data_IF_733133628587
#
_entry.id   IF_733133628587
#
_cell.length_a   1.000
_cell.length_b   1.000
_cell.length_c   1.000
_cell.angle_alpha   90.00
_cell.angle_beta   90.00
_cell.angle_gamma   90.00
#
_symmetry.space_group_name_H-M   'P 1'
#
loop_
_entity.id
_entity.type
_entity.pdbx_description
1 polymer ?
#
# COMPACT_ATOMS: atom_id res chain seq x y z
N UNK A 1 -24.70 -13.67 -27.68
CA UNK A 1 -23.25 -14.05 -28.49
C UNK A 1 -22.39 -12.92 -28.91
N UNK A 2 -21.61 -12.36 -27.58
CA UNK A 2 -20.61 -11.55 -28.30
C UNK A 2 -19.80 -11.79 -26.97
N UNK A 3 -19.41 -12.71 -26.36
CA UNK A 3 -18.50 -13.29 -25.11
C UNK A 3 -16.78 -13.92 -25.82
N UNK A 4 -16.36 -14.19 -26.67
CA UNK A 4 -15.51 -14.89 -27.32
C UNK A 4 -14.70 -14.50 -28.06
N UNK A 5 -14.61 -13.09 -27.93
CA UNK A 5 -13.06 -12.04 -28.02
C UNK A 5 -12.77 -11.64 -27.17
N UNK A 6 -12.59 -11.26 -25.74
CA UNK A 6 -11.50 -11.08 -24.84
C UNK A 6 -11.04 -12.39 -24.19
N UNK A 7 -11.32 -13.44 -24.07
CA UNK A 7 -10.74 -14.92 -23.65
C UNK A 7 -9.10 -14.97 -24.50
N UNK A 8 -9.20 -14.18 -25.83
CA UNK A 8 -7.85 -14.39 -26.13
C UNK A 8 -6.61 -13.41 -26.52
N UNK A 9 -6.63 -12.15 -25.48
CA UNK A 9 -5.90 -11.22 -25.56
C UNK A 9 -4.91 -12.22 -23.84
N UNK A 10 -5.08 -12.85 -23.05
CA UNK A 10 -4.96 -13.58 -21.79
C UNK A 10 -3.64 -14.33 -22.62
N UNK A 11 -2.64 -14.41 -23.07
CA UNK A 11 -1.59 -14.67 -23.36
C UNK A 11 -0.23 -13.97 -22.61
N UNK A 12 0.06 -14.92 -22.09
CA UNK A 12 0.71 -14.48 -20.71
C UNK A 12 2.01 -13.31 -20.94
N UNK A 13 2.63 -12.37 -19.93
CA UNK A 13 3.75 -11.37 -20.46
C UNK A 13 3.46 -10.76 -21.69
N UNK A 14 2.48 -10.15 -22.32
CA UNK A 14 2.61 -9.63 -23.46
C UNK A 14 1.94 -7.85 -23.01
N UNK A 15 1.28 -7.79 -21.47
CA UNK A 15 1.12 -6.68 -20.96
C UNK A 15 1.77 -6.05 -19.65
N UNK A 16 1.86 -5.09 -19.18
CA UNK A 16 2.11 -4.65 -17.94
C UNK A 16 1.10 -3.19 -17.97
N UNK A 17 0.44 -2.96 -16.59
CA UNK A 17 -0.72 -1.92 -16.80
C UNK A 17 -1.00 -1.94 -18.20
N UNK A 18 -1.89 -2.64 -18.76
CA UNK A 18 -3.06 -2.59 -19.97
C UNK A 18 -2.24 -2.13 -20.67
N UNK A 19 -1.00 -1.94 -21.18
CA UNK A 19 -0.10 -1.66 -22.37
C UNK A 19 0.99 -2.73 -22.59
N UNK A 20 1.19 -2.61 -23.95
CA UNK A 20 2.25 -3.72 -24.67
C UNK A 20 3.65 -3.63 -23.66
N UNK A 21 4.41 -4.77 -23.19
CA UNK A 21 5.60 -4.50 -22.16
C UNK A 21 6.69 -3.54 -22.64
N UNK A 22 6.81 -4.34 -23.88
CA UNK A 22 7.88 -3.44 -24.64
C UNK A 22 8.05 -1.42 -24.42
N UNK A 23 6.44 -1.29 -24.46
CA UNK A 23 6.46 0.27 -24.51
C UNK A 23 6.35 0.74 -23.20
N UNK A 24 5.99 -0.35 -22.13
CA UNK A 24 6.10 0.06 -20.76
C UNK A 24 7.50 0.36 -19.99
N UNK A 25 8.53 -1.03 -20.38
CA UNK A 25 9.58 -1.10 -19.96
C UNK A 25 10.54 0.29 -20.93
N UNK A 26 9.99 0.72 -21.95
CA UNK A 26 10.36 2.29 -22.67
C UNK A 26 10.57 3.12 -21.75
N UNK A 27 9.18 3.42 -21.42
CA UNK A 27 9.10 4.77 -20.77
C UNK A 27 9.02 4.86 -19.13
N UNK A 28 8.96 3.09 -19.01
CA UNK A 28 9.82 3.22 -17.61
C UNK A 28 11.09 3.52 -17.05
N UNK A 29 12.13 3.39 -18.00
CA UNK A 29 13.07 3.40 -18.13
C UNK A 29 13.84 4.84 -18.43
N UNK A 30 12.89 5.38 -19.25
CA UNK A 30 13.12 6.81 -19.87
C UNK A 30 12.24 7.65 -17.84
N UNK A 31 11.60 7.44 -17.53
CA UNK A 31 10.81 8.04 -16.20
C UNK A 31 12.10 7.66 -15.05
N UNK A 32 12.41 6.46 -14.85
CA UNK A 32 13.42 6.55 -13.75
C UNK A 32 15.00 6.94 -14.27
N UNK A 33 15.35 6.93 -15.46
CA UNK A 33 16.30 7.77 -15.94
C UNK A 33 16.35 9.07 -15.67
N UNK A 34 14.63 10.00 -16.08
CA UNK A 34 14.80 10.93 -15.44
C UNK A 34 14.99 11.64 -13.63
N UNK A 35 14.77 10.42 -13.39
CA UNK A 35 14.79 10.33 -11.75
C UNK A 35 16.21 10.75 -11.37
N UNK A 36 16.83 9.51 -11.58
CA UNK A 36 18.36 10.04 -11.79
C UNK A 36 19.06 10.99 -12.18
N UNK A 37 18.58 11.80 -13.24
CA UNK A 37 19.48 12.81 -13.42
C UNK A 37 18.54 14.16 -13.39
N UNK A 38 17.58 13.79 -12.03
CA UNK A 38 16.74 14.88 -10.62
C UNK A 38 15.85 16.02 -11.76
N UNK A 39 15.68 15.37 -13.13
CA UNK A 39 15.30 16.33 -14.41
C UNK A 39 12.98 15.85 -14.39
N UNK A 40 13.26 15.65 -12.92
CA UNK A 40 11.53 15.00 -12.97
C UNK A 40 10.68 16.32 -11.90
N UNK A 41 9.85 16.72 -12.20
CA UNK A 41 8.84 17.66 -11.57
C UNK A 41 8.90 17.14 -10.32
N UNK A 42 8.53 17.82 -8.84
CA UNK A 42 8.30 17.65 -7.53
C UNK A 42 6.36 17.59 -7.63
N UNK A 43 5.77 17.24 -8.43
CA UNK A 43 4.56 17.68 -8.43
C UNK A 43 3.78 16.65 -8.27
N UNK A 44 2.58 16.03 -8.45
CA UNK A 44 2.05 14.88 -8.53
C UNK A 44 1.82 14.27 -9.81
N UNK A 45 2.61 14.57 -11.09
CA UNK A 45 2.28 14.04 -12.18
C UNK A 45 3.95 13.58 -11.69
N UNK A 46 5.23 13.67 -11.40
CA UNK A 46 6.11 13.39 -11.70
C UNK A 46 6.33 12.51 -10.40
N UNK A 47 5.78 12.55 -9.41
CA UNK A 47 5.50 11.61 -8.69
C UNK A 47 4.71 10.04 -8.51
N UNK A 48 3.32 10.13 -9.38
CA UNK A 48 2.86 9.22 -10.21
C UNK A 48 3.53 8.60 -11.01
N UNK A 49 4.40 9.46 -11.58
CA UNK A 49 4.94 8.70 -12.96
C UNK A 49 6.16 7.86 -12.44
N UNK A 50 6.98 8.25 -11.67
CA UNK A 50 7.91 7.62 -10.93
C UNK A 50 7.47 6.11 -10.13
N UNK A 51 6.26 6.71 -9.28
CA UNK A 51 5.90 5.09 -8.56
C UNK A 51 4.71 4.57 -9.09
N UNK A 52 4.54 4.69 -10.16
CA UNK A 52 3.90 3.97 -11.46
C UNK A 52 5.05 2.95 -12.21
N UNK A 53 5.67 3.55 -12.61
CA UNK A 53 6.75 3.25 -13.04
C UNK A 53 7.98 2.36 -12.55
N UNK A 54 8.37 2.10 -11.16
CA UNK A 54 8.84 1.68 -10.42
C UNK A 54 8.11 0.61 -9.76
N UNK A 55 7.21 0.62 -9.29
CA UNK A 55 6.18 0.08 -8.71
C UNK A 55 6.08 -1.42 -9.93
N UNK A 56 5.21 -1.05 -10.84
CA UNK A 56 5.41 -2.18 -11.99
C UNK A 56 6.82 -2.66 -12.62
N UNK A 57 7.38 -2.31 -12.28
CA UNK A 57 8.93 -2.72 -12.80
C UNK A 57 9.34 -3.84 -11.74
N UNK A 58 9.34 -3.27 -10.41
CA UNK A 58 9.72 -4.39 -9.08
C UNK A 58 8.52 -5.71 -9.69
N UNK A 59 7.19 -5.08 -9.65
CA UNK A 59 6.44 -6.25 -9.57
C UNK A 59 6.31 -7.35 -10.78
N UNK A 60 6.83 -6.72 -11.97
CA UNK A 60 7.18 -7.62 -12.98
C UNK A 60 8.21 -8.58 -13.03
N UNK A 61 9.61 -8.48 -12.25
CA UNK A 61 10.19 -9.39 -11.34
C UNK A 61 9.67 -10.43 -10.69
N UNK A 62 9.09 -9.75 -9.37
CA UNK A 62 8.56 -10.57 -8.22
C UNK A 62 7.22 -11.56 -8.90
N UNK A 63 6.88 -11.41 -10.06
CA UNK A 63 5.35 -11.86 -10.31
C UNK A 63 6.30 -13.51 -11.30
N UNK A 64 7.51 -13.40 -11.62
CA UNK A 64 7.40 -14.52 -12.13
C UNK A 64 8.62 -15.68 -10.88
N UNK A 65 8.16 -14.87 -9.90
CA UNK A 65 8.50 -16.06 -8.19
C UNK A 65 7.14 -16.54 -7.41
N UNK A 66 6.91 -17.98 -7.71
CA UNK A 66 5.22 -17.80 -7.21
C UNK A 66 5.23 -18.22 -5.90
N UNK A 67 6.65 -18.24 -5.59
CA UNK A 67 6.64 -17.87 -3.57
C UNK A 67 6.37 -16.05 -2.88
N UNK A 68 6.70 -15.18 -3.76
CA UNK A 68 6.73 -14.08 -3.14
C UNK A 68 4.94 -14.03 -4.00
N UNK A 69 4.85 -14.26 -4.98
CA UNK A 69 3.76 -13.69 -5.65
C UNK A 69 2.21 -14.10 -4.80
N UNK A 70 2.38 -15.60 -4.38
CA UNK A 70 1.43 -16.10 -3.57
C UNK A 70 1.38 -15.99 -1.46
N UNK A 71 2.65 -15.77 -1.01
CA UNK A 71 2.85 -15.07 0.25
C UNK A 71 2.73 -14.07 0.39
N UNK A 72 3.77 -13.25 0.02
CA UNK A 72 4.29 -11.51 0.63
C UNK A 72 3.27 -10.41 -0.89
N UNK A 73 2.85 -11.02 -1.82
CA UNK A 73 1.87 -10.59 -2.65
C UNK A 73 2.49 -9.08 -2.75
N UNK A 74 1.64 -7.47 -2.72
CA UNK A 74 2.16 -6.43 -3.25
C UNK A 74 2.91 -5.77 -2.26
N UNK A 75 2.93 -6.66 -0.75
CA UNK A 75 3.65 -6.21 0.42
C UNK A 75 5.16 -6.09 0.26
N UNK A 76 5.79 -7.14 -0.82
CA UNK A 76 7.27 -7.13 -1.08
C UNK A 76 8.09 -5.70 -2.64
N UNK A 77 6.93 -5.35 -2.44
CA UNK A 77 7.34 -3.97 -3.43
C UNK A 77 7.68 -2.93 -2.20
N UNK A 78 7.05 -2.37 -1.37
CA UNK A 78 7.16 -1.26 -0.10
C UNK A 78 8.60 -1.92 0.58
N UNK A 79 8.52 -3.43 0.99
CA UNK A 79 9.94 -4.08 1.41
C UNK A 79 11.23 -3.83 0.54
N UNK A 80 11.04 -3.97 -0.79
CA UNK A 80 12.45 -3.86 -1.43
C UNK A 80 12.94 -2.22 -1.70
N UNK A 81 11.40 -1.27 -1.84
CA UNK A 81 12.04 -0.28 -2.04
C UNK A 81 12.46 0.60 -0.59
N UNK A 82 12.14 -0.48 0.25
CA UNK A 82 13.00 -0.23 2.07
C UNK A 82 14.37 -0.47 2.10
N UNK A 83 14.67 -1.41 1.23
CA UNK A 83 15.86 -2.39 1.15
C UNK A 83 16.86 -1.24 0.62
N UNK A 84 16.18 -1.06 -0.43
CA UNK A 84 17.46 -0.46 -1.53
C UNK A 84 17.76 1.27 -1.09
N UNK A 85 16.83 1.73 -0.24
CA UNK A 85 16.88 3.08 0.41
C UNK A 85 17.89 2.65 1.49
N UNK A 86 18.06 1.45 2.78
CA UNK A 86 18.42 1.15 3.77
C UNK A 86 20.33 1.29 3.61
N UNK A 87 20.15 0.48 1.81
CA UNK A 87 21.86 0.58 1.37
C UNK A 87 21.97 1.80 0.70
N UNK A 88 21.42 2.53 0.71
CA UNK A 88 21.70 4.14 -0.12
C UNK A 88 22.14 3.83 -1.59
N UNK A 89 21.09 3.09 -2.41
CA UNK A 89 21.84 3.09 -3.79
C UNK A 89 20.11 3.48 -4.38
N UNK A 90 19.38 4.38 -3.53
CA UNK A 90 18.53 5.35 -4.36
C UNK A 90 18.95 6.70 -4.36
N UNK A 91 19.49 7.33 -5.44
CA UNK A 91 19.80 9.41 -5.89
C UNK A 91 18.83 9.79 -4.76
N UNK A 92 19.20 10.37 -4.20
CA UNK A 92 18.93 11.93 -3.44
C UNK A 92 17.51 12.13 -4.02
N UNK A 93 17.67 12.74 -5.25
CA UNK A 93 16.83 13.15 -6.02
C UNK A 93 15.33 12.68 -6.22
N UNK A 94 15.40 10.70 -6.14
CA UNK A 94 14.64 10.46 -6.43
C UNK A 94 14.16 10.19 -4.85
N UNK A 95 14.66 9.87 -3.73
CA UNK A 95 14.40 10.30 -2.75
C UNK A 95 13.44 11.12 -1.92
N UNK A 96 13.84 12.54 -2.90
CA UNK A 96 13.24 13.79 -2.45
C UNK A 96 11.87 13.51 -3.16
N UNK A 97 11.91 13.85 -4.52
CA UNK A 97 10.67 13.53 -5.10
C UNK A 97 9.55 12.38 -4.55
N UNK A 98 9.94 11.30 -3.84
CA UNK A 98 9.13 10.40 -3.55
C UNK A 98 8.84 11.05 -2.35
N UNK A 99 9.12 11.52 -0.94
CA UNK A 99 9.27 12.33 0.22
C UNK A 99 8.16 13.31 -0.09
N UNK A 100 8.34 14.25 -0.73
CA UNK A 100 7.61 15.34 -1.47
C UNK A 100 6.38 15.03 -2.18
N UNK A 101 6.27 13.64 -2.72
CA UNK A 101 4.71 13.69 -2.91
C UNK A 101 3.91 12.51 -1.99
N UNK A 102 4.92 11.67 -0.95
CA UNK A 102 4.06 10.85 0.05
C UNK A 102 3.67 12.18 0.62
N UNK A 103 4.13 13.01 1.34
CA UNK A 103 4.26 13.91 2.73
C UNK A 103 4.44 15.44 2.55
N UNK A 104 5.23 15.86 1.03
CA UNK A 104 5.42 17.27 1.30
C UNK A 104 4.02 17.62 0.90
N UNK A 105 4.50 18.68 0.09
CA UNK A 105 2.92 19.77 -0.62
C UNK A 105 2.18 19.22 -1.43
N UNK A 106 2.15 17.72 -1.73
CA UNK A 106 1.24 16.98 -2.32
C UNK A 106 0.46 16.41 -1.77
N UNK A 107 0.82 16.17 -0.58
CA UNK A 107 0.21 15.42 0.76
C UNK A 107 -1.65 13.96 -0.21
N UNK A 108 -0.19 13.67 -0.92
CA UNK A 108 -0.64 12.11 -1.48
C UNK A 108 -1.39 11.11 -0.77
N UNK A 109 -0.85 10.77 0.90
CA UNK A 109 -1.40 9.97 1.14
C UNK A 109 -2.51 10.34 1.88
N UNK A 110 -2.58 11.46 2.72
CA UNK A 110 -3.89 12.07 2.80
C UNK A 110 -5.14 12.13 1.74
N UNK A 111 -4.95 12.74 0.82
CA UNK A 111 -5.99 12.41 -0.44
C UNK A 111 -6.25 11.03 -0.64
N UNK A 112 -5.49 9.87 -0.87
CA UNK A 112 -5.64 8.71 -0.96
C UNK A 112 -6.34 7.67 0.22
N UNK A 113 -6.14 8.27 1.22
CA UNK A 113 -6.63 7.81 2.77
C UNK A 113 -7.90 8.01 2.62
N UNK A 114 -8.56 9.22 2.26
CA UNK A 114 -9.74 10.30 2.23
C UNK A 114 -10.60 9.58 1.07
N UNK A 115 -10.00 9.08 -0.38
CA UNK A 115 -10.36 8.56 -1.72
C UNK A 115 -10.53 7.45 -0.66
N UNK A 116 -9.72 6.59 -0.29
CA UNK A 116 -9.85 4.88 0.03
C UNK A 116 -11.19 4.80 1.12
N UNK A 117 -11.62 5.37 1.79
CA UNK A 117 -12.56 5.40 2.79
C UNK A 117 -14.04 5.57 1.81
N UNK A 118 -13.81 6.76 1.38
CA UNK A 118 -15.22 7.95 0.91
C UNK A 118 -15.25 6.71 -0.14
N UNK A 119 -14.45 6.08 -1.54
CA UNK A 119 -14.93 5.06 -2.65
C UNK A 119 -15.39 3.69 -1.60
N UNK A 120 -14.43 3.10 -0.80
CA UNK A 120 -14.87 1.91 0.08
C UNK A 120 -16.03 2.22 0.91
N UNK A 121 -17.00 3.20 1.37
CA UNK A 121 -18.40 3.41 1.76
C UNK A 121 -19.00 3.39 0.66
N UNK A 122 -19.32 4.26 -0.60
CA UNK A 122 -20.12 4.52 -1.37
C UNK A 122 -20.03 3.31 -2.57
N UNK A 123 -19.15 2.46 -2.83
CA UNK A 123 -19.08 1.31 -3.28
C UNK A 123 -20.05 0.20 -2.87
N UNK A 124 -20.51 0.40 -1.56
CA UNK A 124 -21.24 -0.81 -0.91
C UNK A 124 -22.48 -0.36 -1.32
N UNK A 125 -23.29 -1.91 -1.59
CA UNK A 125 -24.76 -1.89 -2.07
C UNK A 125 -25.19 -0.89 -0.83
N UNK A 126 -26.29 -0.03 -1.10
CA UNK A 126 -27.02 0.89 -0.23
C UNK A 126 -27.68 -0.01 0.80
N UNK A 127 -28.75 -0.88 0.50
CA UNK A 127 -29.28 -2.24 1.15
C UNK A 127 -28.15 -2.82 2.34
N UNK A 128 -27.23 -3.47 1.73
CA UNK A 128 -26.43 -3.97 2.96
C UNK A 128 -25.69 -2.69 3.60
N UNK A 129 -25.70 -1.79 3.01
CA UNK A 129 -24.98 -0.59 4.09
C UNK A 129 -25.94 -0.36 5.00
N UNK A 130 -27.53 -0.64 4.82
CA UNK A 130 -28.51 -0.06 5.39
C UNK A 130 -28.63 -1.07 6.34
N UNK A 131 -28.66 -2.64 6.03
CA UNK A 131 -28.71 -3.61 6.81
C UNK A 131 -27.52 -3.86 8.03
N UNK A 132 -26.18 -3.74 7.52
CA UNK A 132 -24.75 -3.74 8.10
C UNK A 132 -25.11 -3.03 9.43
N UNK A 133 -25.46 -2.01 9.05
CA UNK A 133 -25.42 -1.10 10.56
C UNK A 133 -25.74 -1.35 11.84
N UNK A 134 -26.78 -2.61 12.35
CA UNK A 134 -26.50 -3.37 13.72
C UNK A 134 -25.88 -4.34 13.43
N UNK A 135 -26.76 -4.99 12.30
CA UNK A 135 -26.56 -7.17 12.09
C UNK A 135 -24.70 -7.54 11.60
N UNK A 136 -24.16 -6.40 10.99
CA UNK A 136 -22.53 -6.91 11.03
C UNK A 136 -21.58 -5.76 12.30
N UNK A 137 -22.20 -4.83 12.29
CA UNK A 137 -21.39 -3.88 13.43
C UNK A 137 -21.47 -4.63 14.31
N UNK A 138 -22.34 -5.11 15.24
CA UNK A 138 -22.56 -5.87 16.88
C UNK A 138 -21.17 -6.70 16.27
N UNK A 139 -21.30 -8.08 15.56
CA UNK A 139 -20.16 -9.29 15.44
C UNK A 139 -18.91 -8.09 14.85
N UNK A 140 -18.85 -8.07 14.26
CA UNK A 140 -17.77 -6.97 13.82
C UNK A 140 -16.84 -6.52 15.32
N UNK A 141 -17.64 -5.99 15.77
CA UNK A 141 -16.82 -5.04 16.80
C UNK A 141 -16.62 -5.62 18.36
N UNK A 142 -17.52 -6.90 18.11
CA UNK A 142 -17.60 -8.01 19.14
C UNK A 142 -16.30 -8.67 18.69
N UNK A 143 -15.66 -8.80 17.92
CA UNK A 143 -14.59 -10.16 17.28
C UNK A 143 -13.85 -9.36 17.27
N UNK A 144 -13.40 -7.94 17.04
CA UNK A 144 -12.48 -7.20 17.16
C UNK A 144 -11.91 -6.76 18.46
N UNK A 145 -13.11 -6.76 19.70
CA UNK A 145 -13.29 -6.32 21.18
C UNK A 145 -12.18 -8.10 21.39
N UNK A 146 -12.74 -9.14 21.34
CA UNK A 146 -11.79 -10.31 21.71
C UNK A 146 -10.83 -10.70 20.93
N UNK A 147 -10.56 -10.21 20.04
CA UNK A 147 -9.14 -10.56 19.05
C UNK A 147 -8.23 -9.39 19.62
N UNK A 148 -8.49 -8.25 20.57
CA UNK A 148 -7.60 -7.54 21.25
C UNK A 148 -7.77 -8.08 22.93
N UNK A 149 -8.44 -8.42 23.34
CA UNK A 149 -8.40 -9.04 24.54
C UNK A 149 -7.18 -10.25 24.60
N UNK A 150 -8.06 -10.84 23.89
CA UNK A 150 -7.04 -12.46 24.02
C UNK A 150 -5.76 -12.23 23.30
N UNK A 151 -5.55 -11.36 22.17
CA UNK A 151 -4.03 -10.74 21.58
C UNK A 151 -3.43 -10.06 22.94
N UNK A 152 -3.87 -9.27 23.63
CA UNK A 152 -3.22 -9.01 24.45
C UNK A 152 -2.61 -9.78 25.67
N UNK A 153 -3.85 -10.87 26.69
CA UNK A 153 -3.55 -11.48 27.55
C UNK A 153 -2.57 -12.44 27.12
N UNK A 154 -2.24 -12.78 25.52
CA UNK A 154 -0.97 -13.68 24.79
C UNK A 154 -0.05 -13.02 25.21
N UNK A 155 0.35 -11.78 24.69
CA UNK A 155 1.19 -11.26 24.63
C UNK A 155 1.83 -10.88 26.18
N UNK A 156 0.89 -10.63 27.05
CA UNK A 156 1.83 -10.45 28.48
C UNK A 156 1.80 -11.78 29.13
N UNK A 157 1.33 -12.53 28.48
CA UNK A 157 2.24 -14.10 29.02
C UNK A 157 3.36 -14.75 28.55
N UNK A 158 4.12 -13.62 27.21
CA UNK A 158 5.03 -13.96 26.75
C UNK A 158 5.73 -12.44 27.17
N UNK A 159 5.07 -11.82 28.28
CA UNK A 159 6.67 -10.99 28.64
C UNK A 159 6.26 -9.39 28.22
N UNK A 160 4.91 -9.04 27.05
CA UNK A 160 5.19 -8.31 26.38
C UNK A 160 3.95 -7.24 27.41
N UNK A 161 3.75 -5.49 27.46
CA UNK A 161 3.04 -5.09 27.54
C UNK A 161 1.43 -5.15 27.01
N UNK A 162 0.48 -5.19 27.67
CA UNK A 162 -1.00 -5.51 26.87
C UNK A 162 -1.00 -3.80 26.10
N UNK A 163 -0.84 -3.10 26.34
CA UNK A 163 -1.02 -1.62 25.64
C UNK A 163 0.07 -1.99 24.19
N UNK A 164 1.29 -2.36 24.36
CA UNK A 164 2.11 -2.69 23.23
C UNK A 164 1.50 -3.25 22.38
N UNK A 165 1.19 -4.52 22.82
CA UNK A 165 0.71 -5.85 22.27
C UNK A 165 -0.60 -5.04 20.99
N UNK A 166 -1.51 -4.70 21.96
CA UNK A 166 -2.70 -4.34 20.67
C UNK A 166 -2.27 -2.75 19.83
N UNK A 167 -1.57 -2.31 20.16
CA UNK A 167 -1.20 -0.79 19.47
C UNK A 167 0.05 -1.57 18.33
N UNK A 168 0.96 -2.50 18.63
CA UNK A 168 2.06 -2.55 18.00
C UNK A 168 1.46 -4.06 17.07
N UNK A 169 0.81 -5.09 17.85
CA UNK A 169 0.45 -6.49 17.19
C UNK A 169 -1.13 -6.55 16.65
N UNK A 170 -2.20 -6.63 17.82
CA UNK A 170 -3.41 -6.89 17.11
C UNK A 170 -3.55 -5.64 16.19
N UNK A 171 -3.53 -4.23 16.07
CA UNK A 171 -4.63 -3.44 15.90
C UNK A 171 -3.76 -3.86 14.01
N UNK A 172 -2.71 -3.75 14.00
CA UNK A 172 -2.02 -3.86 12.39
C UNK A 172 -2.49 -5.10 11.89
N UNK A 173 -2.49 -6.24 12.46
CA UNK A 173 -2.95 -7.56 12.07
C UNK A 173 -4.66 -7.29 11.72
N UNK A 174 -5.20 -6.67 12.78
CA UNK A 174 -6.74 -6.78 12.86
C UNK A 174 -7.37 -5.43 11.65
N UNK A 175 -6.29 -4.06 11.03
CA UNK A 175 -6.50 -3.36 10.80
C UNK A 175 -6.68 -3.60 9.14
N UNK A 176 -6.65 -2.68 8.07
CA UNK A 176 -7.03 -2.85 6.53
C UNK A 176 -6.23 -3.07 5.50
N UNK A 177 -5.12 -3.89 5.87
CA UNK A 177 -3.67 -4.47 5.74
C UNK A 177 -3.25 -2.94 5.24
N UNK A 178 -1.96 -3.20 4.52
CA UNK A 178 -0.83 -2.22 4.35
C UNK A 178 -1.61 -0.72 3.82
N UNK A 179 -2.09 -0.68 2.56
CA UNK A 179 -2.23 0.78 2.56
C UNK A 179 -4.05 1.18 2.88
N UNK A 180 -4.62 0.38 3.70
CA UNK A 180 -5.81 1.10 4.12
C UNK A 180 -5.71 0.85 5.59
N UNK A 181 -4.91 -0.11 6.49
CA UNK A 181 -4.68 0.07 7.77
C UNK A 181 -3.33 0.41 8.46
N UNK A 182 -2.34 -0.34 7.98
CA UNK A 182 -1.00 -0.16 8.23
C UNK A 182 -0.28 1.24 8.52
N UNK A 183 -0.75 1.67 7.27
CA UNK A 183 -0.19 3.26 6.46
C UNK A 183 -0.95 4.14 7.73
N UNK A 184 -2.50 4.34 7.43
CA UNK A 184 -3.53 5.55 8.25
C UNK A 184 -3.02 5.12 9.97
N UNK A 185 -3.01 3.97 10.42
CA UNK A 185 -2.94 3.93 11.42
C UNK A 185 -1.24 4.51 12.39
N UNK A 186 -0.14 4.19 11.17
CA UNK A 186 0.75 4.92 11.62
C UNK A 186 0.91 6.20 11.97
N UNK A 187 0.19 6.56 11.08
CA UNK A 187 0.19 8.49 10.97
C UNK A 187 -0.81 9.09 12.06
N UNK A 188 -2.11 8.00 12.83
CA UNK A 188 -2.41 8.64 13.70
C UNK A 188 -1.91 7.74 15.08
N UNK A 189 -0.86 7.33 15.19
CA UNK A 189 -0.59 7.24 16.36
C UNK A 189 0.61 7.57 16.66
N UNK A 190 1.63 8.24 15.23
CA UNK A 190 2.07 9.11 15.54
C UNK A 190 2.01 10.48 16.13
N UNK A 191 0.68 10.88 15.54
CA UNK A 191 0.12 12.92 15.97
C UNK A 191 -0.37 12.08 17.33
N UNK A 192 -0.91 11.03 17.47
CA UNK A 192 -1.54 10.94 18.94
C UNK A 192 -0.25 10.79 20.03
N UNK A 193 0.62 10.04 19.99
CA UNK A 193 1.68 9.85 20.68
C UNK A 193 3.18 10.32 20.63
N UNK A 194 3.16 11.44 19.30
CA UNK A 194 4.46 12.35 19.27
C UNK A 194 5.33 11.75 18.95
N UNK A 195 5.20 10.25 18.30
CA UNK A 195 6.09 9.48 17.29
C UNK A 195 6.96 9.74 16.55
N UNK A 196 7.76 9.62 15.93
CA UNK A 196 8.65 9.76 14.29
C UNK A 196 7.41 8.67 13.72
N UNK A 197 6.86 9.00 12.28
CA UNK A 197 6.52 8.26 11.33
C UNK A 197 7.72 8.26 10.58
N UNK A 198 8.27 7.28 10.17
CA UNK A 198 8.53 6.51 8.56
C UNK A 198 7.82 5.78 7.60
N UNK A 199 6.86 6.50 6.89
CA UNK A 199 5.92 5.35 5.91
C UNK A 199 6.92 5.59 4.36
N UNK A 200 7.52 6.30 4.23
CA UNK A 200 8.76 6.21 3.59
C UNK A 200 9.15 5.18 3.40
N UNK A 201 8.87 4.01 2.99
CA UNK A 201 9.69 2.94 2.50
C UNK A 201 10.39 3.40 0.94
#
# INVERSE_FOLDING_TARGET
MKENNQSILTTGNRFLMDMPTAWFMILSLIIVGAGFLGKLPTSMVGGFALFMSLGYLIRFVYWKVPLIKNTLGLASIGLTCAIIKHFGLWPENIVETMTNFIQGDTDFLSWFIAALITGSILGMNRELLIKAGIRYFVPITGGLVFAYLLGGLVGQAFGMSFKDTIFYIAGPIMGGGTGAGAVPMSEMYSEAMGLATDVTF
#
